data_IF_278399958469
#
_entry.id   IF_278399958469
#
_cell.length_a   1.000
_cell.length_b   1.000
_cell.length_c   1.000
_cell.angle_alpha   90.00
_cell.angle_beta   90.00
_cell.angle_gamma   90.00
#
_symmetry.space_group_name_H-M   'P 1'
#
loop_
_entity.id
_entity.type
_entity.pdbx_description
1 polymer ?
#
# COMPACT_ATOMS: atom_id res chain seq x y z
N UNK A 1 -11.05 -10.31 7.11
CA UNK A 1 -10.86 -10.68 5.23
C UNK A 1 -9.37 -11.06 5.44
N UNK A 2 -9.00 -12.33 4.92
CA UNK A 2 -7.70 -12.80 4.16
C UNK A 2 -7.16 -11.47 3.57
N UNK A 3 -5.58 -11.59 3.44
CA UNK A 3 -4.92 -11.10 2.53
C UNK A 3 -4.96 -11.28 0.91
N UNK A 4 -5.46 -12.84 1.38
CA UNK A 4 -5.86 -13.42 -0.26
C UNK A 4 -6.56 -12.51 -0.90
N UNK A 5 -7.94 -12.15 -0.34
CA UNK A 5 -9.02 -11.47 -0.50
C UNK A 5 -8.71 -10.24 -1.32
N UNK A 6 -8.06 -9.05 -0.68
CA UNK A 6 -7.35 -7.71 -1.29
C UNK A 6 -6.32 -7.55 -1.84
N UNK A 7 -5.17 -8.69 -1.76
CA UNK A 7 -4.88 -8.49 -3.31
C UNK A 7 -5.41 -8.79 -4.39
N UNK A 8 -6.54 -9.94 -4.58
CA UNK A 8 -7.11 -9.75 -5.76
C UNK A 8 -7.86 -9.41 -6.09
N UNK A 9 -8.46 -8.41 -5.00
CA UNK A 9 -9.46 -6.78 -5.24
C UNK A 9 -8.05 -5.82 -6.20
N UNK A 10 -7.50 -5.55 -5.58
CA UNK A 10 -6.35 -5.04 -6.31
C UNK A 10 -5.72 -5.58 -7.80
N UNK A 11 -5.33 -6.98 -7.74
CA UNK A 11 -5.26 -7.35 -9.33
C UNK A 11 -6.37 -7.43 -10.02
N UNK A 12 -7.95 -7.33 -9.56
CA UNK A 12 -9.21 -6.84 -10.61
C UNK A 12 -8.96 -5.48 -11.04
N UNK A 13 -8.51 -4.55 -10.01
CA UNK A 13 -9.07 -3.25 -10.20
C UNK A 13 -7.65 -2.55 -11.25
N UNK A 14 -6.39 -3.48 -11.20
CA UNK A 14 -4.89 -2.78 -11.63
C UNK A 14 -4.55 -3.82 -13.00
N UNK A 15 -5.27 -5.09 -12.36
CA UNK A 15 -4.07 -5.97 -13.37
C UNK A 15 -3.41 -6.48 -13.04
N UNK A 16 -2.62 -7.17 -14.13
CA UNK A 16 -1.20 -8.08 -14.01
C UNK A 16 -0.35 -7.03 -14.05
N UNK A 17 1.06 -6.88 -13.43
CA UNK A 17 1.93 -6.28 -13.73
C UNK A 17 3.56 -6.82 -13.60
N UNK A 18 3.73 -8.51 -13.28
CA UNK A 18 4.96 -9.21 -13.31
C UNK A 18 5.10 -8.60 -14.66
N UNK A 19 6.53 -9.12 -15.00
CA UNK A 19 6.92 -9.22 -16.30
C UNK A 19 6.71 -10.30 -17.32
N UNK A 20 6.28 -10.14 -18.24
CA UNK A 20 6.19 -11.52 -19.32
C UNK A 20 6.54 -11.97 -20.27
N UNK A 21 7.70 -10.68 -20.86
CA UNK A 21 8.73 -10.65 -21.79
C UNK A 21 8.90 -10.63 -23.34
N UNK A 22 7.34 -10.38 -23.29
CA UNK A 22 6.57 -9.92 -24.81
C UNK A 22 6.11 -8.39 -24.53
N UNK A 23 7.24 -7.50 -25.20
CA UNK A 23 7.06 -6.63 -25.61
C UNK A 23 5.37 -5.84 -25.77
N UNK A 24 4.66 -5.82 -26.24
CA UNK A 24 3.50 -5.56 -26.56
C UNK A 24 2.62 -5.64 -24.85
N UNK A 25 2.77 -7.13 -24.41
CA UNK A 25 2.10 -7.43 -23.24
C UNK A 25 3.02 -6.26 -21.84
N UNK A 26 4.12 -6.40 -22.08
CA UNK A 26 5.11 -5.74 -21.06
C UNK A 26 4.81 -4.25 -20.87
N UNK A 27 4.78 -3.64 -22.10
CA UNK A 27 4.12 -1.90 -22.28
C UNK A 27 2.68 -1.75 -21.25
N UNK A 28 1.77 -2.87 -21.34
CA UNK A 28 0.14 -3.14 -20.41
C UNK A 28 0.84 -3.57 -18.79
N UNK A 29 1.69 -4.13 -18.93
CA UNK A 29 2.38 -4.24 -17.38
C UNK A 29 2.85 -3.52 -16.88
N UNK A 30 3.87 -2.63 -17.39
CA UNK A 30 4.72 -1.56 -16.95
C UNK A 30 3.49 -0.54 -16.98
N UNK A 31 2.14 -0.29 -17.62
CA UNK A 31 1.49 0.77 -17.33
C UNK A 31 -0.07 -0.04 -15.48
N UNK A 32 0.19 -0.42 -15.94
CA UNK A 32 -0.31 -1.21 -14.93
C UNK A 32 0.34 -1.38 -13.19
N UNK A 33 1.64 -1.40 -13.21
CA UNK A 33 2.98 -1.59 -12.19
C UNK A 33 3.29 0.09 -11.53
N UNK A 34 2.61 1.25 -12.93
CA UNK A 34 2.75 2.79 -12.44
C UNK A 34 0.98 2.70 -11.54
N UNK A 35 0.39 1.83 -11.70
CA UNK A 35 -0.92 2.64 -10.90
C UNK A 35 -0.84 1.68 -9.67
N UNK A 36 -0.02 0.77 -9.98
CA UNK A 36 0.18 -0.12 -8.64
C UNK A 36 0.88 0.59 -7.62
N UNK A 37 2.20 1.97 -8.07
CA UNK A 37 3.01 2.73 -6.88
C UNK A 37 2.05 3.97 -6.82
N UNK A 38 1.60 4.22 -8.00
CA UNK A 38 0.19 5.63 -7.00
C UNK A 38 -0.65 5.14 -6.48
N UNK A 39 -0.82 3.89 -5.97
CA UNK A 39 -2.08 3.15 -5.14
C UNK A 39 -1.33 3.19 -3.56
N UNK A 40 -0.20 2.40 -3.56
CA UNK A 40 0.64 2.41 -2.48
C UNK A 40 1.31 3.56 -1.95
N UNK A 41 1.34 5.07 -3.18
CA UNK A 41 1.74 6.48 -2.94
C UNK A 41 0.81 6.84 -1.95
N UNK A 42 -0.69 7.04 -2.30
CA UNK A 42 -1.17 7.31 -2.23
C UNK A 42 -1.96 7.02 -0.39
N UNK A 43 -1.97 5.81 -0.29
CA UNK A 43 -1.98 4.96 0.86
C UNK A 43 -1.16 5.40 2.02
N UNK A 44 0.40 5.45 1.79
CA UNK A 44 1.30 5.63 2.50
C UNK A 44 0.76 7.33 3.09
N UNK A 45 0.29 8.14 2.51
CA UNK A 45 0.48 9.44 2.49
C UNK A 45 -0.94 9.59 3.50
N UNK A 46 -2.17 8.82 3.11
CA UNK A 46 -3.01 8.72 3.87
C UNK A 46 -2.53 8.32 5.31
N UNK A 47 -1.78 7.12 5.25
CA UNK A 47 -0.95 6.69 6.56
C UNK A 47 -0.76 7.43 7.75
N UNK A 48 0.73 8.62 6.47
CA UNK A 48 1.30 9.45 7.20
C UNK A 48 0.39 10.53 7.99
N UNK A 49 -0.53 10.84 7.06
CA UNK A 49 -1.43 12.05 7.71
C UNK A 49 -2.61 11.65 8.73
N UNK A 50 -2.85 10.55 9.11
CA UNK A 50 -3.44 9.92 10.00
C UNK A 50 -2.56 9.59 11.36
N UNK A 51 -1.51 9.22 11.00
CA UNK A 51 -0.07 8.99 11.96
C UNK A 51 -0.20 9.99 13.14
N UNK A 52 -0.28 11.49 12.60
CA UNK A 52 -0.53 12.44 13.43
C UNK A 52 -1.37 12.86 14.49
N UNK A 53 -2.78 11.54 14.70
CA UNK A 53 -3.60 11.58 15.36
C UNK A 53 -3.02 10.77 16.69
N UNK A 54 -2.14 9.99 16.47
CA UNK A 54 -1.81 8.70 17.65
C UNK A 54 -1.96 9.54 19.11
N UNK A 55 -1.87 10.93 19.65
CA UNK A 55 -1.51 11.03 20.68
C UNK A 55 -2.76 11.91 21.14
N UNK A 56 -3.86 12.08 20.31
CA UNK A 56 -4.95 12.14 20.45
C UNK A 56 -5.81 11.93 21.73
N UNK A 57 -6.24 12.71 22.56
CA UNK A 57 -7.05 12.21 23.88
C UNK A 57 -8.40 11.73 24.02
N UNK A 58 -8.74 11.89 22.72
CA UNK A 58 -10.16 11.13 21.91
C UNK A 58 -9.59 9.64 21.99
N UNK A 59 -10.08 8.54 22.61
CA UNK A 59 -9.74 7.54 22.42
C UNK A 59 -9.68 6.42 20.73
N UNK A 60 -10.90 6.85 19.70
CA UNK A 60 -10.99 6.55 18.48
C UNK A 60 -10.02 7.31 17.94
N UNK A 61 -10.17 8.58 17.89
CA UNK A 61 -9.10 9.31 16.97
C UNK A 61 -8.15 8.48 17.64
N UNK A 62 -7.33 8.51 18.56
CA UNK A 62 -5.84 7.98 18.91
C UNK A 62 -5.57 6.63 18.46
N UNK A 63 -6.78 5.49 18.34
CA UNK A 63 -7.04 4.62 18.12
C UNK A 63 -6.16 4.11 16.42
N UNK A 64 -7.17 5.13 15.89
CA UNK A 64 -6.77 5.47 14.25
C UNK A 64 -5.77 5.82 14.10
N UNK A 65 -4.82 7.09 14.33
CA UNK A 65 -3.49 7.53 14.52
C UNK A 65 -2.65 6.21 14.49
N UNK A 66 -2.35 5.82 16.15
CA UNK A 66 -1.72 5.22 16.60
C UNK A 66 -1.78 3.37 15.39
N UNK A 67 -3.11 3.38 14.85
CA UNK A 67 -2.77 1.70 14.25
C UNK A 67 -1.80 2.65 12.92
N UNK A 68 -2.21 3.26 12.38
CA UNK A 68 -1.55 4.17 11.12
C UNK A 68 0.42 3.78 11.27
N UNK A 69 0.73 4.47 12.64
CA UNK A 69 2.00 5.14 12.78
C UNK A 69 2.60 3.48 13.04
N UNK A 70 2.02 2.73 13.52
CA UNK A 70 2.53 1.35 13.88
C UNK A 70 2.70 0.39 12.41
N UNK A 71 1.63 0.92 11.44
CA UNK A 71 1.83 -0.01 10.22
C UNK A 71 3.14 0.79 9.06
N UNK A 72 3.27 2.12 9.73
CA UNK A 72 4.51 2.80 8.83
C UNK A 72 5.89 2.19 8.98
N UNK A 73 5.79 2.04 10.60
CA UNK A 73 6.71 1.54 11.27
C UNK A 73 7.19 -0.07 10.71
N UNK A 74 6.00 -0.50 10.66
CA UNK A 74 6.29 -2.26 10.24
C UNK A 74 6.55 -2.22 8.85
N UNK A 75 6.08 -1.27 8.12
CA UNK A 75 6.43 -0.68 6.33
C UNK A 75 7.95 -0.52 6.24
N UNK A 76 8.04 0.51 6.61
CA UNK A 76 9.73 0.43 7.20
C UNK A 76 10.67 -0.70 7.48
N UNK A 77 10.38 -1.72 8.19
CA UNK A 77 11.63 -2.52 8.52
C UNK A 77 10.91 -3.16 7.11
N UNK A 78 10.01 -3.64 6.96
CA UNK A 78 9.87 -4.89 5.70
C UNK A 78 10.72 -4.21 4.84
N UNK A 79 10.40 -3.45 4.17
CA UNK A 79 11.69 -2.43 3.15
C UNK A 79 13.03 -2.53 3.60
N UNK A 80 13.35 -2.28 4.76
CA UNK A 80 14.80 -2.40 5.41
C UNK A 80 15.47 -3.55 5.04
N UNK A 81 14.53 -4.82 5.57
CA UNK A 81 15.06 -6.08 5.33
C UNK A 81 14.87 -6.84 4.34
N UNK A 82 14.42 -6.31 2.97
CA UNK A 82 13.85 -7.26 1.70
C UNK A 82 14.47 -6.39 0.58
N UNK A 83 15.03 -5.21 1.06
CA UNK A 83 15.79 -4.42 -0.28
C UNK A 83 17.11 -3.71 0.06
#
# INVERSE_FOLDING_TARGET
MSNETMLEVVGLLVGYSEPYGDSAIDETRYKNQEKIISLVENGIEDLINNSKYKNRTEQSIAKIGNRAYETLKTLQILIEQNI
#
